data_IF_402350605060
#
_entry.id   IF_402350605060
#
_cell.length_a   1.000
_cell.length_b   1.000
_cell.length_c   1.000
_cell.angle_alpha   90.00
_cell.angle_beta   90.00
_cell.angle_gamma   90.00
#
_symmetry.space_group_name_H-M   'P 1'
#
loop_
_entity.id
_entity.type
_entity.pdbx_description
1 polymer ?
#
# COMPACT_ATOMS: atom_id res chain seq x y z
N UNK A 1 -11.34 12.86 -10.54
CA UNK A 1 -10.05 13.09 -9.60
C UNK A 1 -10.76 12.83 -8.21
N UNK A 2 -9.08 12.04 -7.69
CA UNK A 2 -9.42 11.31 -6.27
C UNK A 2 -9.07 12.15 -5.64
N UNK A 3 -9.49 12.81 -4.30
CA UNK A 3 -9.89 13.54 -3.47
C UNK A 3 -9.13 13.22 -1.71
N UNK A 4 -8.52 13.17 -0.98
CA UNK A 4 -7.83 12.46 0.14
C UNK A 4 -6.50 11.87 0.22
N UNK A 5 -6.48 11.21 -1.00
CA UNK A 5 -5.28 10.37 -1.85
C UNK A 5 -4.33 11.31 -2.66
N UNK A 6 -2.99 10.72 -2.22
CA UNK A 6 -1.83 11.12 -3.12
C UNK A 6 -1.65 10.14 -4.09
N UNK A 7 -2.42 9.11 -4.55
CA UNK A 7 -2.86 8.10 -5.54
C UNK A 7 -1.44 7.27 -5.89
N UNK A 8 -0.41 7.61 -4.99
CA UNK A 8 0.77 6.67 -4.97
C UNK A 8 1.06 5.94 -3.77
N UNK A 9 2.05 4.64 -3.67
CA UNK A 9 2.51 3.92 -2.50
C UNK A 9 4.24 3.57 -2.98
N UNK A 10 4.86 4.42 -2.30
CA UNK A 10 6.50 3.84 -1.94
C UNK A 10 6.76 2.38 -1.16
N UNK A 11 7.25 1.75 -2.58
CA UNK A 11 7.91 0.40 -1.64
C UNK A 11 9.32 0.73 -1.72
N UNK A 12 10.01 0.50 -0.43
CA UNK A 12 11.50 0.99 -0.31
C UNK A 12 12.00 -0.71 0.12
N UNK A 13 12.46 -1.18 -0.54
CA UNK A 13 13.76 -2.44 -0.03
C UNK A 13 14.43 -2.24 0.54
N UNK A 14 15.07 -2.50 1.61
CA UNK A 14 15.94 -1.82 2.68
C UNK A 14 17.24 -2.81 2.17
N UNK A 15 17.18 -4.24 1.68
CA UNK A 15 18.13 -5.14 1.33
C UNK A 15 19.10 -4.36 0.15
N UNK A 16 18.35 -4.34 -0.83
CA UNK A 16 18.71 -3.66 -2.03
C UNK A 16 19.07 -2.19 -2.27
N UNK A 17 18.43 -1.25 -1.47
CA UNK A 17 18.21 0.16 -1.17
C UNK A 17 17.94 0.69 -2.31
N UNK A 18 16.18 -0.02 -3.13
CA UNK A 18 16.11 0.45 -3.70
C UNK A 18 14.30 0.90 -3.47
N UNK A 19 14.04 2.35 -4.16
CA UNK A 19 12.73 2.76 -3.85
C UNK A 19 12.03 2.66 -5.50
N UNK A 20 11.05 2.21 -5.57
CA UNK A 20 9.97 2.29 -6.42
C UNK A 20 8.24 2.60 -5.82
N UNK A 21 8.01 3.62 -6.97
CA UNK A 21 6.41 3.96 -6.91
C UNK A 21 5.91 3.50 -7.67
N UNK A 22 4.65 2.85 -6.92
CA UNK A 22 3.02 2.28 -7.34
C UNK A 22 2.22 2.78 -7.25
N UNK A 23 1.18 2.77 -8.07
CA UNK A 23 -0.22 3.73 -8.20
C UNK A 23 -1.17 2.77 -6.94
N UNK A 24 -1.68 3.83 -6.44
CA UNK A 24 -2.86 3.06 -4.76
C UNK A 24 -3.38 2.42 -5.83
N UNK A 25 -3.82 1.07 -5.07
CA UNK A 25 -4.81 0.34 -5.45
C UNK A 25 -5.98 0.89 -4.89
N UNK A 26 -6.74 1.50 -5.38
CA UNK A 26 -8.03 2.39 -5.69
C UNK A 26 -9.17 1.85 -4.94
N UNK A 27 -9.23 0.53 -5.49
CA UNK A 27 -10.41 -0.71 -4.75
C UNK A 27 -10.35 -0.81 -3.41
N UNK A 28 -9.14 -1.05 -2.91
CA UNK A 28 -8.79 -1.16 -1.85
C UNK A 28 -8.18 0.25 -0.75
N UNK A 29 -8.17 1.08 -1.12
CA UNK A 29 -8.51 2.81 -0.89
C UNK A 29 -10.36 2.75 -0.91
N UNK A 30 -10.77 2.30 -0.99
CA UNK A 30 -12.51 2.56 -1.42
C UNK A 30 -12.53 1.57 -0.20
N UNK A 31 -12.69 0.90 0.31
CA UNK A 31 -13.02 -0.67 0.88
C UNK A 31 -12.33 -0.25 2.01
N UNK A 32 -11.34 0.57 2.32
CA UNK A 32 -10.62 0.40 3.88
C UNK A 32 -9.70 1.67 4.10
N UNK A 33 -10.80 2.49 3.18
CA UNK A 33 -10.35 3.95 3.27
C UNK A 33 -9.21 4.83 3.89
N UNK A 34 -8.17 4.23 4.38
CA UNK A 34 -6.92 4.88 4.38
C UNK A 34 -5.97 4.11 6.03
N UNK A 35 -4.82 4.69 5.99
CA UNK A 35 -4.12 4.39 7.28
C UNK A 35 -4.20 2.98 7.81
N UNK A 36 -4.95 2.74 9.03
CA UNK A 36 -4.82 1.07 9.47
C UNK A 36 -5.30 0.41 8.68
N UNK A 37 -6.74 1.00 8.04
CA UNK A 37 -7.16 -0.51 7.39
C UNK A 37 -6.64 -0.38 6.28
N UNK A 38 -5.89 0.26 5.38
CA UNK A 38 -5.75 0.03 4.34
C UNK A 38 -4.26 -0.79 4.31
N UNK A 39 -3.44 -0.32 5.10
CA UNK A 39 -2.20 -0.90 5.71
C UNK A 39 -2.34 -2.24 6.22
N UNK A 40 -3.24 -2.63 7.12
CA UNK A 40 -3.40 -4.15 6.98
C UNK A 40 -3.75 -5.03 5.69
N UNK A 41 -4.68 -4.03 4.89
CA UNK A 41 -4.61 -5.00 3.49
C UNK A 41 -3.25 -4.99 3.13
N UNK A 42 -2.94 -4.11 2.81
CA UNK A 42 -1.52 -4.24 2.27
C UNK A 42 -0.06 -5.29 2.81
N UNK A 43 -0.63 -5.40 4.54
CA UNK A 43 0.28 -6.38 4.86
C UNK A 43 0.12 -8.06 4.83
N UNK A 44 -1.31 -7.98 4.85
CA UNK A 44 -1.80 -9.27 4.39
C UNK A 44 -1.65 -9.80 2.94
N UNK A 45 -1.93 -9.00 2.05
CA UNK A 45 -1.63 -9.19 1.06
C UNK A 45 -0.07 -9.55 0.37
N UNK A 46 0.70 -8.42 0.96
CA UNK A 46 2.16 -8.73 0.50
C UNK A 46 3.20 -9.55 1.31
N UNK A 47 2.64 -9.99 2.32
CA UNK A 47 3.49 -11.21 3.43
C UNK A 47 2.82 -12.32 3.42
N UNK A 48 3.46 -13.77 2.43
CA UNK A 48 3.42 -14.56 2.26
C UNK A 48 3.13 -15.51 3.74
N UNK A 49 3.91 -15.30 4.47
CA UNK A 49 3.75 -16.40 6.10
C UNK A 49 3.28 -15.54 7.07
N UNK A 50 1.87 -15.52 7.63
CA UNK A 50 1.47 -14.92 8.94
C UNK A 50 1.51 -15.98 9.78
N UNK A 51 2.17 -16.97 9.82
CA UNK A 51 1.83 -18.62 10.10
C UNK A 51 3.32 -18.49 11.74
#
# INVERSE_FOLDING_TARGET
MMYGWTGNVLRVNLTDGTIRKEPLRVKDAEAFIGARGLGSKYWIDDVKDLS
#
